data_IF_564613817824
#
_entry.id   IF_564613817824
#
_cell.length_a   1.000
_cell.length_b   1.000
_cell.length_c   1.000
_cell.angle_alpha   90.00
_cell.angle_beta   90.00
_cell.angle_gamma   90.00
#
_symmetry.space_group_name_H-M   'P 1'
#
loop_
_entity.id
_entity.type
_entity.pdbx_description
1 polymer ?
#
# COMPACT_ATOMS: atom_id res chain seq x y z
N UNK A 1 12.55 8.19 2.70
CA UNK A 1 13.32 7.16 2.78
C UNK A 1 14.37 6.60 1.97
N UNK A 2 15.30 5.57 2.71
CA UNK A 2 16.76 5.07 1.83
C UNK A 2 15.87 4.06 0.47
N UNK A 3 15.76 4.43 -0.84
CA UNK A 3 16.25 3.34 -2.02
C UNK A 3 14.37 3.70 -2.59
N UNK A 4 13.71 4.07 -1.61
CA UNK A 4 12.61 3.83 -2.19
C UNK A 4 11.54 4.53 -3.15
N UNK A 5 12.24 5.44 -4.25
CA UNK A 5 12.34 5.74 -5.13
C UNK A 5 12.29 5.39 -6.61
N UNK A 6 10.78 5.73 -7.60
CA UNK A 6 10.05 5.06 -8.38
C UNK A 6 10.44 6.21 -9.89
N UNK A 7 11.01 8.27 -9.02
CA UNK A 7 10.99 9.29 -9.63
C UNK A 7 12.59 8.86 -10.91
N UNK A 8 12.37 8.60 -11.98
CA UNK A 8 13.58 9.09 -13.15
C UNK A 8 14.01 10.79 -12.65
N UNK A 9 12.88 11.46 -12.72
CA UNK A 9 13.42 12.85 -13.00
C UNK A 9 13.92 13.56 -11.81
N UNK A 10 13.91 12.45 -10.55
CA UNK A 10 14.33 13.19 -9.02
C UNK A 10 15.49 12.09 -9.78
N UNK A 11 16.16 11.23 -9.86
CA UNK A 11 16.89 10.58 -9.68
C UNK A 11 17.65 10.56 -10.74
N UNK A 12 17.47 11.06 -11.73
CA UNK A 12 18.18 11.69 -12.84
C UNK A 12 18.73 11.16 -13.85
N UNK A 13 18.20 9.59 -14.05
CA UNK A 13 18.32 8.43 -14.22
C UNK A 13 17.02 7.20 -14.61
N UNK A 14 16.83 6.39 -15.72
CA UNK A 14 16.16 5.77 -15.84
C UNK A 14 16.03 3.98 -15.24
N UNK A 15 17.35 4.05 -14.80
CA UNK A 15 17.95 2.95 -14.11
C UNK A 15 17.91 3.54 -12.26
N UNK A 16 18.76 2.42 -11.54
CA UNK A 16 18.95 2.69 -10.40
C UNK A 16 18.66 3.67 -9.18
N UNK A 17 17.14 3.25 -9.01
CA UNK A 17 16.25 4.55 -8.32
C UNK A 17 16.04 3.89 -7.28
N UNK A 18 16.96 2.44 -6.88
CA UNK A 18 16.44 1.75 -5.23
C UNK A 18 15.44 0.55 -5.55
N UNK A 19 14.40 1.23 -5.92
CA UNK A 19 13.00 0.49 -5.77
C UNK A 19 13.02 0.05 -4.63
N UNK A 20 12.82 0.02 -3.49
CA UNK A 20 12.56 -0.43 -2.00
C UNK A 20 11.35 -0.18 -1.79
N UNK A 21 10.44 -0.81 -0.52
CA UNK A 21 9.96 -1.05 0.09
C UNK A 21 9.75 0.11 1.32
N UNK A 22 8.74 0.97 1.92
CA UNK A 22 8.80 0.98 3.32
C UNK A 22 8.41 0.31 4.12
N UNK A 23 7.72 -0.86 3.94
CA UNK A 23 6.47 -1.64 4.92
C UNK A 23 7.20 -2.39 5.68
N UNK A 24 6.40 -2.74 6.48
CA UNK A 24 7.17 -3.69 8.09
C UNK A 24 7.20 -5.53 7.10
N UNK A 25 8.42 -5.74 7.80
CA UNK A 25 8.87 -7.07 7.21
C UNK A 25 9.64 -7.63 8.22
N UNK A 26 10.19 -9.10 8.56
CA UNK A 26 11.21 -9.88 8.93
C UNK A 26 12.43 -10.19 8.26
N UNK A 27 13.38 -9.99 9.00
CA UNK A 27 14.83 -10.71 8.09
C UNK A 27 14.03 -11.58 7.25
N UNK A 28 14.60 -11.83 5.69
CA UNK A 28 13.79 -12.94 5.34
C UNK A 28 11.85 -13.26 5.31
N UNK A 29 11.68 -12.15 5.55
CA UNK A 29 10.30 -12.35 5.43
C UNK A 29 9.74 -12.67 4.17
N UNK A 30 8.57 -13.85 4.34
CA UNK A 30 7.68 -13.93 3.11
C UNK A 30 6.35 -13.06 2.94
N UNK A 31 5.87 -12.17 3.99
CA UNK A 31 5.44 -11.19 4.64
C UNK A 31 6.27 -9.78 4.30
N UNK A 32 5.63 -9.11 3.67
CA UNK A 32 6.13 -7.77 3.72
C UNK A 32 4.92 -6.86 3.78
N UNK A 33 4.27 -6.12 4.54
CA UNK A 33 2.93 -5.37 4.67
C UNK A 33 3.75 -3.75 4.50
N UNK A 34 3.25 -3.03 3.20
CA UNK A 34 3.95 -1.82 3.14
C UNK A 34 2.54 -0.65 2.11
N UNK A 35 2.63 0.45 2.21
CA UNK A 35 2.14 1.00 1.45
C UNK A 35 2.13 0.64 0.03
N UNK A 36 0.96 0.62 -0.88
CA UNK A 36 1.17 1.00 -2.39
C UNK A 36 0.82 2.89 -3.03
N UNK A 37 1.38 3.36 -3.06
CA UNK A 37 1.28 4.42 -3.86
C UNK A 37 0.45 4.51 -5.33
N UNK A 38 0.70 3.51 -6.15
CA UNK A 38 0.40 2.89 -7.54
C UNK A 38 0.68 1.31 -7.97
N UNK A 39 -0.01 1.33 -8.54
CA UNK A 39 0.14 -0.22 -8.79
C UNK A 39 -0.06 0.22 -10.55
N UNK A 40 1.26 -0.93 -11.28
CA UNK A 40 1.34 -0.69 -12.58
C UNK A 40 2.47 -0.10 -12.51
N UNK A 41 2.68 0.14 -14.47
CA UNK A 41 3.79 0.70 -14.77
C UNK A 41 5.26 0.14 -13.82
N UNK A 42 5.82 1.11 -14.25
CA UNK A 42 7.46 0.88 -13.70
C UNK A 42 7.84 1.78 -11.87
N UNK A 43 6.31 1.12 -11.28
CA UNK A 43 6.33 1.07 -9.80
C UNK A 43 6.92 -0.11 -9.07
N UNK A 44 7.72 -1.13 -9.09
CA UNK A 44 7.77 -2.27 -8.95
C UNK A 44 7.89 -3.11 -7.65
N UNK A 45 8.13 -2.27 -6.62
CA UNK A 45 8.12 -2.42 -5.14
C UNK A 45 7.04 -1.28 -4.69
N UNK A 46 6.02 -1.28 -5.44
CA UNK A 46 4.21 -0.51 -5.02
C UNK A 46 4.85 1.13 -4.72
N UNK A 47 5.49 1.24 -3.81
CA UNK A 47 5.99 2.14 -3.47
C UNK A 47 6.88 3.17 -4.24
N UNK A 48 6.69 4.73 -4.05
CA UNK A 48 7.59 5.64 -4.49
C UNK A 48 7.61 7.02 -3.25
N UNK A 49 8.33 7.50 -2.92
CA UNK A 49 8.55 8.61 -1.86
C UNK A 49 8.34 9.80 -2.59
N UNK A 50 8.29 10.15 -3.80
CA UNK A 50 7.22 11.05 -4.38
C UNK A 50 5.84 11.47 -4.94
N UNK A 51 5.44 10.17 -4.67
CA UNK A 51 4.05 10.31 -4.78
C UNK A 51 3.35 10.63 -3.65
N UNK A 52 1.78 11.39 -3.67
CA UNK A 52 1.36 12.28 -2.66
C UNK A 52 -0.03 11.38 -2.19
N UNK A 53 -0.31 10.04 -2.71
CA UNK A 53 -1.67 9.12 -2.75
C UNK A 53 -1.17 7.85 -2.17
N UNK A 54 -1.89 7.40 -1.23
CA UNK A 54 -1.36 5.41 -1.05
C UNK A 54 -2.83 5.41 -1.68
N UNK A 55 -3.07 4.08 -2.35
CA UNK A 55 -3.87 3.37 -2.93
C UNK A 55 -4.41 1.99 -1.86
N UNK A 56 -3.60 1.67 -0.97
CA UNK A 56 -3.57 0.56 0.44
C UNK A 56 -2.15 0.01 0.39
N UNK A 57 -2.80 -0.97 1.89
CA UNK A 57 -1.98 -1.88 2.00
C UNK A 57 -1.55 -2.68 1.43
N UNK A 58 -0.12 -3.41 1.16
CA UNK A 58 -0.31 -4.75 0.51
C UNK A 58 0.36 -5.67 1.18
N UNK A 59 0.32 -7.27 1.56
CA UNK A 59 1.18 -8.35 2.36
C UNK A 59 2.07 -8.83 1.62
N UNK A 60 2.21 -8.05 0.46
CA UNK A 60 4.03 -8.83 -0.84
C UNK A 60 4.55 -7.80 -1.24
N UNK A 61 5.54 -7.61 -1.63
CA UNK A 61 6.57 -6.95 -2.01
C UNK A 61 7.95 -7.56 -2.64
N UNK A 62 7.71 -6.39 -3.86
CA UNK A 62 9.69 -6.64 -4.54
C UNK A 62 10.12 -6.00 -3.74
N UNK A 63 11.71 -5.90 -3.73
CA UNK A 63 12.77 -4.97 -3.44
C UNK A 63 13.78 -4.90 -4.30
N UNK A 64 14.03 -3.61 -4.77
CA UNK A 64 15.81 -3.86 -5.34
C UNK A 64 15.22 -4.47 -6.73
N UNK A 65 14.08 -4.44 -7.16
CA UNK A 65 13.76 -5.03 -9.08
C UNK A 65 14.11 -3.49 -10.03
N UNK A 66 14.36 -3.63 -11.34
CA UNK A 66 14.80 -2.69 -12.06
C UNK A 66 13.62 -2.28 -12.97
N UNK A 67 12.59 -3.35 -12.82
CA UNK A 67 11.10 -3.22 -13.80
C UNK A 67 10.22 -3.38 -13.52
N UNK A 68 8.90 -3.33 -14.17
CA UNK A 68 7.32 -3.01 -13.65
C UNK A 68 7.35 -4.35 -12.63
N UNK A 69 8.11 -4.67 -12.11
CA UNK A 69 7.44 -5.89 -10.55
C UNK A 69 6.17 -6.39 -10.88
N UNK A 70 6.43 -7.42 -9.46
CA UNK A 70 4.95 -8.20 -9.07
C UNK A 70 4.53 -7.95 -8.49
N UNK A 71 3.81 -8.95 -7.46
CA UNK A 71 3.90 -9.09 -6.10
C UNK A 71 2.22 -7.65 -5.81
N UNK A 72 2.60 -7.25 -4.58
CA UNK A 72 1.37 -6.59 -4.48
C UNK A 72 0.01 -6.75 -3.82
N UNK A 73 -0.44 -8.32 -3.67
CA UNK A 73 -1.37 -8.81 -3.60
C UNK A 73 -2.12 -8.65 -2.31
N UNK A 74 -3.44 -8.61 -2.05
CA UNK A 74 -4.14 -8.03 -1.08
C UNK A 74 -4.19 -6.87 -0.73
N UNK A 75 -4.39 -6.39 -1.58
CA UNK A 75 -4.37 -4.85 -1.13
C UNK A 75 -5.22 -4.26 -0.39
N UNK A 76 -5.23 -3.45 1.02
CA UNK A 76 -6.19 -3.42 2.07
C UNK A 76 -6.23 -1.86 2.16
N UNK A 77 -7.26 -1.42 2.09
CA UNK A 77 -7.62 0.18 2.11
C UNK A 77 -8.50 0.31 3.17
N UNK A 78 -8.37 1.55 4.51
CA UNK A 78 -9.55 1.29 5.32
C UNK A 78 -10.40 3.03 4.73
N UNK A 79 -11.95 3.21 5.33
CA UNK A 79 -12.12 4.24 4.52
C UNK A 79 -13.72 4.38 5.51
N UNK A 80 -13.88 5.73 5.44
CA UNK A 80 -15.33 6.07 6.02
C UNK A 80 -16.20 6.43 4.47
N UNK A 81 -17.30 6.61 4.91
CA UNK A 81 -18.47 7.41 3.89
C UNK A 81 -18.78 6.34 2.97
N UNK A 82 -18.86 6.90 1.81
CA UNK A 82 -19.35 6.33 0.76
C UNK A 82 -18.37 5.19 0.00
N UNK A 83 -18.62 4.25 -0.74
CA UNK A 83 -17.90 2.76 -1.15
C UNK A 83 -17.87 3.86 -2.19
N UNK A 84 -16.34 3.40 -2.61
CA UNK A 84 -15.88 3.70 -3.76
C UNK A 84 -14.99 2.09 -4.38
N UNK A 85 -15.34 1.43 -5.37
CA UNK A 85 -14.74 0.26 -5.79
C UNK A 85 -13.74 0.52 -6.55
N UNK A 86 -13.06 1.19 -7.05
CA UNK A 86 -11.89 1.60 -7.76
C UNK A 86 -11.32 2.29 -7.05
N UNK A 87 -9.74 2.35 -7.33
CA UNK A 87 -8.95 3.30 -6.48
C UNK A 87 -9.00 4.68 -6.92
N UNK A 88 -9.38 5.06 -8.06
CA UNK A 88 -8.73 6.14 -8.41
C UNK A 88 -7.60 6.52 -9.05
N UNK A 89 -7.78 8.34 -9.63
CA UNK A 89 -6.17 8.22 -10.10
C UNK A 89 -5.39 9.23 -8.85
N UNK A 90 -4.26 9.02 -9.12
CA UNK A 90 -3.71 10.18 -8.14
C UNK A 90 -3.70 11.98 -8.21
N UNK A 91 -4.50 12.06 -9.77
CA UNK A 91 -4.14 13.39 -9.39
C UNK A 91 -6.08 13.41 -9.30
N UNK A 92 -6.70 12.36 -9.08
CA UNK A 92 -8.09 12.53 -9.04
C UNK A 92 -8.34 11.77 -7.67
N UNK A 93 -8.32 11.84 -6.45
CA UNK A 93 -7.91 10.68 -5.10
C UNK A 93 -10.05 10.81 -5.12
N UNK A 94 -10.58 11.95 -5.07
CA UNK A 94 -12.05 12.08 -4.84
C UNK A 94 -12.62 10.88 -5.48
N UNK A 95 -12.31 10.66 -6.69
CA UNK A 95 -12.82 9.67 -7.44
C UNK A 95 -13.12 8.00 -7.08
N UNK A 96 -12.24 7.77 -6.00
CA UNK A 96 -11.71 6.17 -6.09
C UNK A 96 -11.36 6.31 -4.21
N UNK A 97 -10.91 4.70 -3.32
CA UNK A 97 -10.82 4.34 -2.41
C UNK A 97 -9.53 5.18 -2.01
N UNK A 98 -8.48 5.34 -3.16
CA UNK A 98 -7.25 6.10 -2.93
C UNK A 98 -7.13 7.22 -1.62
N UNK A 99 -6.22 7.21 -0.80
CA UNK A 99 -6.02 8.64 0.09
C UNK A 99 -5.11 9.58 -0.16
N UNK A 100 -4.96 10.74 -0.04
CA UNK A 100 -3.70 11.54 0.13
C UNK A 100 -3.06 10.88 1.60
N UNK A 101 -2.02 11.22 1.84
CA UNK A 101 -1.20 10.58 3.07
C UNK A 101 -0.45 12.13 3.89
N UNK A 102 0.18 12.35 4.44
CA UNK A 102 0.52 13.41 5.65
C UNK A 102 1.72 12.91 5.49
N UNK A 103 2.92 13.03 4.78
CA UNK A 103 4.39 12.99 4.20
C UNK A 103 4.83 12.97 5.65
N UNK A 104 5.08 13.95 6.42
CA UNK A 104 5.19 14.04 7.89
C UNK A 104 4.98 13.35 9.11
N UNK A 105 3.51 12.94 8.77
CA UNK A 105 3.29 11.64 9.62
C UNK A 105 4.13 10.30 9.02
N UNK A 106 4.95 9.80 8.64
CA UNK A 106 5.10 9.14 7.87
C UNK A 106 6.26 8.29 8.61
N UNK A 107 6.64 6.75 9.48
CA UNK A 107 7.18 6.16 10.05
C UNK A 107 7.39 5.45 10.02
N UNK A 108 8.40 4.61 9.28
CA UNK A 108 9.44 3.53 9.35
C UNK A 108 10.30 3.29 10.06
N UNK A 109 10.21 1.96 10.47
CA UNK A 109 11.16 1.36 11.10
C UNK A 109 11.75 -0.33 10.97
N UNK A 110 12.70 -0.96 11.24
CA UNK A 110 12.78 -2.33 11.28
C UNK A 110 11.56 -3.26 11.96
N UNK A 111 10.32 -3.79 10.99
CA UNK A 111 9.17 -4.70 11.36
C UNK A 111 7.97 -4.01 11.57
N UNK A 112 8.43 -2.22 11.56
CA UNK A 112 7.12 -1.71 11.51
C UNK A 112 6.60 -0.28 10.41
N UNK A 113 5.83 0.37 10.17
CA UNK A 113 5.18 1.51 9.61
C UNK A 113 3.99 1.59 10.07
N UNK A 114 3.94 2.47 10.17
CA UNK A 114 2.83 4.02 10.26
C UNK A 114 2.48 5.41 9.48
N UNK A 115 1.45 5.55 8.99
CA UNK A 115 1.23 6.87 8.25
C UNK A 115 -0.36 7.47 8.22
N UNK A 116 -0.91 8.34 8.40
CA UNK A 116 -2.10 9.44 8.60
C UNK A 116 -2.34 9.36 6.90
N UNK A 117 -3.29 8.77 6.99
CA UNK A 117 -4.39 9.05 5.89
C UNK A 117 -5.19 10.13 5.96
N UNK A 118 -5.15 11.49 5.29
CA UNK A 118 -5.79 12.78 4.84
C UNK A 118 -7.35 12.77 4.61
N UNK A 119 -7.19 11.66 3.78
CA UNK A 119 -8.72 11.71 3.38
C UNK A 119 -10.18 11.35 4.11
N UNK A 120 -9.46 10.27 5.04
CA UNK A 120 -10.59 10.38 6.16
C UNK A 120 -10.06 10.04 7.82
N UNK A 121 -9.13 11.05 7.38
CA UNK A 121 -8.46 10.95 9.13
C UNK A 121 -7.99 9.74 9.85
N UNK A 122 -7.57 8.70 9.03
CA UNK A 122 -7.31 7.59 9.75
C UNK A 122 -5.74 7.30 9.85
N UNK A 123 -5.38 6.84 10.84
CA UNK A 123 -3.99 6.26 10.65
C UNK A 123 -3.41 4.85 10.93
N UNK A 124 -2.99 4.60 9.57
CA UNK A 124 -2.43 2.82 9.76
C UNK A 124 -1.18 3.12 9.82
N UNK A 125 -1.51 1.58 10.31
CA UNK A 125 -0.10 0.78 11.11
C UNK A 125 0.16 -0.24 10.80
N UNK A 126 1.37 -0.53 10.39
CA UNK A 126 1.91 -2.19 9.86
C UNK A 126 2.75 -2.91 10.36
N UNK A 127 2.64 -3.86 10.96
CA UNK A 127 3.76 -4.58 11.35
C UNK A 127 3.66 -5.91 10.47
N UNK A 128 4.71 -6.83 10.48
CA UNK A 128 5.03 -7.95 9.90
C UNK A 128 5.55 -9.07 11.23
N UNK A 129 5.21 -10.72 10.43
CA UNK A 129 5.82 -12.13 11.18
C UNK A 129 6.60 -12.55 9.78
N UNK A 130 7.03 -13.73 9.85
CA UNK A 130 7.48 -14.46 8.97
C UNK A 130 6.74 -14.67 7.76
N UNK A 131 5.51 -14.88 8.00
CA UNK A 131 4.58 -15.51 7.13
C UNK A 131 3.17 -15.09 7.18
N UNK A 132 2.69 -13.43 8.23
CA UNK A 132 1.51 -13.26 8.77
C UNK A 132 1.92 -11.62 8.79
N UNK A 133 1.08 -10.81 8.90
CA UNK A 133 0.98 -9.70 8.43
C UNK A 133 -0.08 -8.71 9.48
N UNK A 134 -0.19 -7.61 10.37
CA UNK A 134 -1.20 -7.25 11.13
C UNK A 134 -1.27 -5.61 10.70
N UNK A 135 -2.13 -5.11 10.31
CA UNK A 135 -2.65 -4.03 10.26
C UNK A 135 -3.73 -3.55 11.13
N UNK A 136 -3.39 -2.20 11.54
CA UNK A 136 -3.94 -1.35 12.97
C UNK A 136 -4.46 -0.07 12.16
N UNK A 137 -5.98 -0.06 12.01
CA UNK A 137 -6.23 1.14 11.86
C UNK A 137 -7.20 2.28 13.01
N UNK A 138 -6.61 3.29 13.31
CA UNK A 138 -7.55 4.13 13.95
C UNK A 138 -8.39 5.07 13.25
N UNK A 139 -9.56 4.89 13.62
CA UNK A 139 -10.84 5.66 12.40
C UNK A 139 -10.88 6.86 13.74
N UNK A 140 -11.48 8.19 13.05
CA UNK A 140 -12.28 9.06 13.70
C UNK A 140 -13.59 8.35 13.69
N UNK A 141 -14.82 9.11 14.48
CA UNK A 141 -15.95 8.71 14.97
C UNK A 141 -16.87 9.41 13.57
N UNK A 142 -17.40 8.06 13.11
CA UNK A 142 -18.13 7.98 11.88
C UNK A 142 -19.40 6.97 12.13
N UNK A 143 -20.13 7.67 10.75
CA UNK A 143 -21.28 6.48 11.25
C UNK A 143 -20.94 5.06 10.55
N UNK A 144 -20.38 5.46 9.36
CA UNK A 144 -20.28 4.24 8.97
C UNK A 144 -18.08 4.16 8.58
N UNK A 145 -17.51 3.34 8.90
CA UNK A 145 -16.22 3.15 9.21
C UNK A 145 -16.41 1.23 7.89
N UNK A 146 -15.16 1.09 6.91
CA UNK A 146 -14.70 -0.05 6.37
C UNK A 146 -13.28 -0.61 6.83
N UNK A 147 -13.00 -1.98 6.37
CA UNK A 147 -11.75 -2.10 5.65
C UNK A 147 -12.60 -3.00 4.54
N UNK A 148 -11.82 -2.61 3.06
CA UNK A 148 -11.83 -2.68 1.96
C UNK A 148 -10.55 -3.78 1.51
N UNK A 149 -11.18 -4.85 0.64
CA UNK A 149 -9.94 -5.30 0.10
C UNK A 149 -10.04 -5.84 -0.90
N UNK A 150 -9.19 -5.17 -2.16
CA UNK A 150 -9.24 -5.56 -3.46
C UNK A 150 -8.05 -6.27 -3.67
N UNK A 151 -8.98 -7.57 -4.42
CA UNK A 151 -8.12 -8.52 -4.62
C UNK A 151 -7.62 -9.00 -5.88
N UNK A 152 -8.01 -7.49 -7.22
CA UNK A 152 -7.92 -7.58 -8.41
C UNK A 152 -6.28 -7.01 -8.28
N UNK A 153 -5.96 -6.08 -7.43
CA UNK A 153 -4.97 -5.72 -7.34
C UNK A 153 -3.33 -6.28 -7.45
N UNK A 154 -2.44 -5.67 -8.05
CA UNK A 154 -1.25 -6.18 -8.26
C UNK A 154 -0.16 -4.94 -8.62
N UNK A 155 0.84 -4.99 -7.71
CA UNK A 155 1.73 -4.27 -8.40
C UNK A 155 2.56 -4.42 -9.98
N UNK A 156 2.28 -6.13 -9.92
CA UNK A 156 2.72 -6.44 -11.82
C UNK A 156 1.86 -7.07 -12.26
N UNK A 157 1.02 -7.51 -13.26
CA UNK A 157 0.30 -8.72 -14.15
C UNK A 157 -1.09 -8.26 -13.93
N UNK A 158 -1.85 -9.31 -13.68
CA UNK A 158 -2.84 -9.50 -14.00
C UNK A 158 -3.86 -10.52 -13.09
N UNK A 159 -4.60 -10.40 -11.85
CA UNK A 159 -5.39 -11.61 -11.48
C UNK A 159 -6.85 -11.97 -11.92
N UNK A 160 -6.57 -13.14 -12.10
CA UNK A 160 -7.19 -14.10 -13.29
C UNK A 160 -8.07 -14.55 -12.94
N UNK A 161 -7.89 -15.22 -11.36
CA UNK A 161 -9.14 -16.07 -10.80
C UNK A 161 -9.47 -15.37 -8.93
N UNK A 162 -10.20 -14.76 -8.04
CA UNK A 162 -10.40 -14.40 -7.06
C UNK A 162 -11.58 -15.08 -6.76
N UNK A 163 -11.47 -15.19 -5.22
CA UNK A 163 -12.32 -15.75 -4.82
C UNK A 163 -12.12 -15.41 -2.91
N UNK A 164 -13.69 -15.03 -2.55
CA UNK A 164 -13.69 -14.86 -1.18
C UNK A 164 -14.72 -16.12 -0.31
N UNK A 165 -14.57 -16.73 0.72
CA UNK A 165 -15.10 -17.60 1.12
C UNK A 165 -15.10 -16.73 2.63
N UNK A 166 -16.18 -16.53 3.14
CA UNK A 166 -16.24 -16.31 5.09
C UNK A 166 -16.42 -17.48 5.52
N UNK A 167 -15.83 -17.75 6.57
CA UNK A 167 -15.55 -19.05 7.06
C UNK A 167 -16.19 -19.15 8.62
N UNK A 168 -16.87 -18.56 9.11
CA UNK A 168 -17.08 -18.32 10.50
C UNK A 168 -17.24 -16.48 11.01
N UNK A 169 -18.08 -16.51 12.06
CA UNK A 169 -18.67 -15.11 12.49
C UNK A 169 -17.66 -14.30 13.26
N UNK A 170 -16.41 -15.04 13.63
CA UNK A 170 -15.52 -14.05 14.21
C UNK A 170 -14.60 -13.49 13.21
N UNK A 171 -15.29 -12.73 12.88
CA UNK A 171 -14.10 -11.51 12.22
C UNK A 171 -14.00 -10.26 12.66
#
# INVERSE_FOLDING_TARGET
MIGASTSEKAGGSLHGLGKTFPGATTPYGMVQVSPNTITGGDNGSGYSDEHKTIEGFAFTQMSGIGWYGDLGNFLVMPTTGKLYTVSGKPEAPENGYRSGYDKSSEHAEAGYYSVMLTKDHIKAEATAARRSGMLRFTFPQNKVSRIQIDLARRVGGTSSIQQVRVVNENT
#
